data_IF_226483881700
#
_entry.id   IF_226483881700
#
_cell.length_a   1.000
_cell.length_b   1.000
_cell.length_c   1.000
_cell.angle_alpha   90.00
_cell.angle_beta   90.00
_cell.angle_gamma   90.00
#
_symmetry.space_group_name_H-M   'P 1'
#
loop_
_entity.id
_entity.type
_entity.pdbx_description
1 polymer ?
#
# COMPACT_ATOMS: atom_id res chain seq x y z
N UNK A 1 -7.69 -13.05 40.77
CA UNK A 1 -8.91 -11.87 40.74
C UNK A 1 -8.30 -11.22 39.80
N UNK A 2 -6.98 -10.71 39.17
CA UNK A 2 -6.63 -9.81 38.31
C UNK A 2 -6.43 -9.40 37.37
N UNK A 3 -6.83 -10.96 36.16
CA UNK A 3 -6.34 -10.97 34.62
C UNK A 3 -8.82 -10.90 34.37
N UNK A 4 -9.39 -10.74 34.95
CA UNK A 4 -11.21 -10.47 34.46
C UNK A 4 -10.86 -8.79 34.36
N UNK A 5 -10.01 -7.90 35.18
CA UNK A 5 -9.53 -6.70 35.09
C UNK A 5 -8.99 -6.12 34.18
N UNK A 6 -7.98 -6.92 33.90
CA UNK A 6 -7.15 -6.48 32.51
C UNK A 6 -8.08 -6.97 30.92
N UNK A 7 -8.64 -7.75 31.18
CA UNK A 7 -9.58 -8.34 29.89
C UNK A 7 -10.64 -7.62 29.76
N UNK A 8 -11.20 -6.62 30.60
CA UNK A 8 -12.35 -5.71 30.69
C UNK A 8 -11.44 -4.34 30.47
N UNK A 9 -10.76 -4.16 30.82
CA UNK A 9 -9.83 -2.82 30.65
C UNK A 9 -9.07 -3.19 28.76
N UNK A 10 -8.98 -3.90 28.78
CA UNK A 10 -8.72 -4.46 26.72
C UNK A 10 -10.10 -4.31 25.96
N UNK A 11 -10.57 -4.83 26.57
CA UNK A 11 -11.84 -5.08 25.82
C UNK A 11 -12.59 -3.92 25.63
N UNK A 12 -12.90 -2.66 26.99
CA UNK A 12 -13.10 -0.86 26.89
C UNK A 12 -11.98 -0.04 25.79
N UNK A 13 -10.73 -0.48 26.01
CA UNK A 13 -9.94 -0.02 25.02
C UNK A 13 -9.85 -0.21 23.56
N UNK A 14 -10.63 -1.10 23.26
CA UNK A 14 -10.62 -1.74 21.53
C UNK A 14 -12.40 -1.02 21.64
N UNK A 15 -13.30 -0.91 22.42
CA UNK A 15 -14.46 -0.25 21.93
C UNK A 15 -14.47 1.07 22.02
N UNK A 16 -13.45 1.76 22.61
CA UNK A 16 -13.00 3.34 22.37
C UNK A 16 -12.37 3.60 21.26
N UNK A 17 -10.67 2.71 20.76
CA UNK A 17 -10.42 3.04 19.63
C UNK A 17 -11.51 2.79 18.64
N UNK A 18 -12.27 2.17 18.44
CA UNK A 18 -13.25 1.57 17.42
C UNK A 18 -14.18 2.58 17.39
N UNK A 19 -14.73 3.05 18.54
CA UNK A 19 -15.75 4.53 18.23
C UNK A 19 -15.06 5.81 18.17
N UNK A 20 -13.75 5.81 18.46
CA UNK A 20 -13.01 7.19 18.02
C UNK A 20 -12.77 7.05 16.60
N UNK A 21 -12.18 5.89 16.11
CA UNK A 21 -11.78 5.78 14.62
C UNK A 21 -13.63 5.50 13.94
N UNK A 22 -14.39 5.31 14.14
CA UNK A 22 -15.90 5.21 13.60
C UNK A 22 -15.80 6.86 13.50
N UNK A 23 -15.66 7.69 14.46
CA UNK A 23 -15.99 9.60 14.36
C UNK A 23 -14.77 9.62 13.73
N UNK A 24 -13.48 9.59 13.93
CA UNK A 24 -12.81 10.39 12.93
C UNK A 24 -12.62 10.29 11.48
N UNK A 25 -13.33 8.96 10.90
CA UNK A 25 -13.41 8.59 9.94
C UNK A 25 -15.65 9.35 9.25
N UNK A 26 -15.73 9.51 10.23
CA UNK A 26 -17.21 10.38 9.53
C UNK A 26 -17.20 11.68 8.49
N UNK A 27 -17.88 11.35 7.36
CA UNK A 27 -17.10 12.07 6.59
C UNK A 27 -16.25 11.82 5.44
N UNK A 28 -15.40 10.68 5.35
CA UNK A 28 -14.25 10.80 4.57
C UNK A 28 -14.76 9.67 3.80
N UNK A 29 -14.21 9.56 2.20
CA UNK A 29 -14.84 8.77 1.08
C UNK A 29 -14.13 7.63 1.77
N UNK A 30 -14.21 6.41 1.85
CA UNK A 30 -14.40 4.97 2.05
C UNK A 30 -12.77 5.01 0.34
N UNK A 31 -11.61 4.61 0.85
CA UNK A 31 -10.56 4.12 -0.15
C UNK A 31 -10.65 2.51 -0.34
N UNK A 32 -10.08 2.10 -1.47
CA UNK A 32 -9.77 0.86 -1.87
C UNK A 32 -8.30 0.71 -2.15
N UNK A 33 -7.66 -0.10 -0.73
CA UNK A 33 -6.32 0.34 -0.73
C UNK A 33 -5.76 -0.96 -1.99
N UNK A 34 -5.21 -0.78 -3.38
CA UNK A 34 -5.18 -1.53 -4.41
C UNK A 34 -3.36 -2.63 -4.25
N UNK A 35 -3.49 -3.07 -2.79
CA UNK A 35 -2.35 -3.65 -2.50
C UNK A 35 -2.56 -4.77 -1.75
N UNK A 36 -1.69 -6.10 -1.49
CA UNK A 36 -1.24 -6.82 -0.46
C UNK A 36 -0.55 -6.32 0.51
N UNK A 37 0.08 -5.42 0.89
CA UNK A 37 0.94 -4.72 1.59
C UNK A 37 0.49 -4.44 2.84
N UNK A 38 0.77 -5.89 4.22
CA UNK A 38 -0.06 -5.37 5.18
C UNK A 38 0.63 -3.64 6.09
N UNK A 39 1.64 -3.44 6.04
CA UNK A 39 2.19 -2.34 6.14
C UNK A 39 1.39 -1.33 5.85
N UNK A 40 0.77 -1.52 3.97
CA UNK A 40 -0.15 0.08 3.83
C UNK A 40 -1.00 0.36 4.75
N UNK A 41 -1.87 -0.81 4.62
CA UNK A 41 -2.83 -1.51 5.25
C UNK A 41 -2.98 -1.02 7.25
N UNK A 42 -1.76 -0.92 7.40
CA UNK A 42 -1.83 -0.50 8.97
C UNK A 42 -1.38 1.05 9.05
N UNK A 43 -0.74 1.29 7.96
CA UNK A 43 -0.85 3.22 7.68
C UNK A 43 -1.96 3.96 7.58
N UNK A 44 -2.92 3.79 7.06
CA UNK A 44 -4.07 4.02 6.68
C UNK A 44 -5.04 3.44 8.11
N UNK A 45 -4.69 2.60 8.53
CA UNK A 45 -5.43 1.94 10.10
C UNK A 45 -4.99 3.33 11.35
N UNK A 46 -3.74 3.34 11.15
CA UNK A 46 -3.39 4.37 12.33
C UNK A 46 -3.84 5.94 12.24
N UNK A 47 -4.18 6.47 10.58
CA UNK A 47 -4.66 7.70 10.41
C UNK A 47 -6.09 7.54 10.45
N UNK A 48 -7.09 6.46 10.88
CA UNK A 48 -7.98 6.23 11.15
C UNK A 48 -9.17 6.32 9.25
N UNK A 49 -7.83 6.10 8.93
CA UNK A 49 -9.33 6.43 7.44
C UNK A 49 -9.56 4.91 6.98
N UNK A 50 -11.30 5.44 6.58
CA UNK A 50 -11.95 3.78 6.52
C UNK A 50 -11.48 3.63 4.98
N UNK A 51 -11.29 2.29 4.92
CA UNK A 51 -11.15 1.65 3.77
C UNK A 51 -11.00 0.24 3.82
N UNK A 52 -10.74 -0.59 2.75
CA UNK A 52 -11.09 -1.97 2.18
C UNK A 52 -9.62 -2.26 1.30
N UNK A 53 -9.21 -3.68 1.23
CA UNK A 53 -7.87 -4.31 0.43
C UNK A 53 -8.56 -4.94 -1.03
N UNK A 54 -8.13 -4.56 -1.68
CA UNK A 54 -8.29 -5.14 -2.94
C UNK A 54 -6.79 -5.59 -3.82
N UNK A 55 -6.04 -6.53 -3.70
CA UNK A 55 -4.84 -6.71 -4.60
C UNK A 55 -5.09 -6.52 -5.87
N UNK A 56 -3.96 -5.89 -6.58
CA UNK A 56 -3.83 -5.82 -7.80
C UNK A 56 -2.88 -6.51 -8.51
N UNK A 57 -3.13 -7.31 -9.35
CA UNK A 57 -2.34 -8.26 -10.60
C UNK A 57 -1.56 -7.63 -11.59
N UNK A 58 -0.51 -6.56 -11.51
CA UNK A 58 0.24 -5.78 -12.87
C UNK A 58 1.17 -6.66 -13.40
N UNK A 59 1.85 -6.48 -14.07
CA UNK A 59 3.46 -6.77 -14.59
C UNK A 59 4.15 -5.74 -13.88
N UNK A 60 5.18 -6.22 -13.03
CA UNK A 60 6.21 -5.59 -11.78
C UNK A 60 7.89 -5.16 -12.82
N UNK A 61 8.09 -5.89 -14.19
CA UNK A 61 8.86 -5.63 -14.37
C UNK A 61 9.46 -4.35 -15.24
N UNK A 62 10.98 -3.60 -14.50
CA UNK A 62 11.26 -2.63 -15.73
C UNK A 62 11.20 -2.64 -16.53
N UNK A 63 10.76 -1.55 -17.59
CA UNK A 63 10.87 -1.10 -18.80
C UNK A 63 12.22 -0.76 -19.19
N UNK A 64 12.34 -0.89 -21.00
CA UNK A 64 13.75 -0.60 -21.18
C UNK A 64 13.89 1.05 -20.88
N UNK A 65 14.79 1.47 -20.48
CA UNK A 65 14.85 2.82 -20.69
C UNK A 65 14.14 3.61 -19.11
N UNK A 66 13.64 2.72 -18.31
CA UNK A 66 12.38 3.18 -17.36
C UNK A 66 13.66 3.59 -16.21
N UNK A 67 13.54 5.37 -15.72
CA UNK A 67 13.69 5.48 -14.79
C UNK A 67 13.04 5.08 -13.50
N UNK A 68 14.21 4.93 -12.14
CA UNK A 68 13.20 4.93 -11.16
C UNK A 68 12.23 5.45 -10.79
N UNK A 69 11.81 6.47 -10.67
CA UNK A 69 10.83 7.52 -10.66
C UNK A 69 9.48 6.84 -11.51
N UNK A 70 9.91 6.96 -12.46
CA UNK A 70 8.96 6.23 -13.64
C UNK A 70 8.01 5.61 -13.08
N UNK A 71 8.97 4.44 -12.53
CA UNK A 71 8.67 3.19 -12.68
C UNK A 71 7.49 2.77 -11.31
N UNK A 72 8.13 3.63 -10.34
CA UNK A 72 7.20 3.38 -8.77
C UNK A 72 5.85 4.13 -9.56
N UNK A 73 5.64 5.18 -10.31
CA UNK A 73 4.24 6.05 -10.72
C UNK A 73 3.83 5.17 -11.31
N UNK A 74 4.44 4.59 -12.69
CA UNK A 74 3.85 3.72 -13.42
C UNK A 74 2.87 2.62 -12.69
N UNK A 75 3.76 2.05 -12.13
CA UNK A 75 3.38 1.12 -10.76
C UNK A 75 1.99 1.25 -9.96
N UNK A 76 2.25 1.91 -9.49
CA UNK A 76 1.20 2.68 -8.56
C UNK A 76 -0.09 2.70 -9.19
N UNK A 77 -0.03 3.86 -10.66
CA UNK A 77 -1.02 4.03 -11.21
C UNK A 77 -1.60 2.18 -11.97
N UNK A 78 -1.35 1.65 -12.57
CA UNK A 78 -1.32 0.78 -13.01
C UNK A 78 -2.06 -0.24 -12.07
N UNK A 79 -1.64 -0.27 -10.65
CA UNK A 79 -2.34 -1.20 -9.69
C UNK A 79 -3.36 -0.55 -9.30
N UNK A 80 -3.58 0.54 -9.49
CA UNK A 80 -4.87 1.73 -8.65
C UNK A 80 -5.73 1.32 -10.25
N UNK A 81 -5.53 1.52 -11.49
CA UNK A 81 -6.32 1.43 -12.67
C UNK A 81 -7.02 -0.13 -12.67
N UNK A 82 -6.41 -1.18 -12.10
CA UNK A 82 -6.66 -2.70 -12.16
C UNK A 82 -7.47 -2.95 -11.79
N UNK A 83 -7.81 -2.30 -10.43
CA UNK A 83 -8.72 -2.35 -9.45
C UNK A 83 -10.23 -1.72 -9.82
N UNK A 84 -9.93 -0.38 -10.01
CA UNK A 84 -10.85 0.74 -10.47
C UNK A 84 -11.41 -0.11 -11.65
N UNK A 85 -11.00 -0.40 -12.95
CA UNK A 85 -11.36 -1.07 -13.72
C UNK A 85 -12.71 -2.41 -13.30
N UNK A 86 -12.38 -3.01 -12.07
CA UNK A 86 -13.44 -3.69 -11.21
C UNK A 86 -14.11 -3.26 -10.48
N UNK A 87 -14.29 -2.01 -10.75
CA UNK A 87 -15.58 -1.29 -9.59
C UNK A 87 -16.37 -0.17 -10.34
N UNK A 88 -17.06 -0.53 -9.96
CA UNK A 88 -18.60 0.71 -10.03
C UNK A 88 -18.24 2.30 -9.82
N UNK A 89 -18.21 2.35 -8.61
CA UNK A 89 -17.55 3.45 -7.95
C UNK A 89 -16.52 3.42 -6.84
N UNK A 90 -16.09 4.18 -6.57
CA UNK A 90 -14.96 4.84 -5.68
C UNK A 90 -13.66 5.15 -5.51
N UNK A 91 -12.90 5.61 -4.66
CA UNK A 91 -11.63 5.88 -4.49
C UNK A 91 -10.49 4.84 -4.43
N UNK A 92 -9.57 4.87 -5.35
CA UNK A 92 -8.90 3.60 -5.42
C UNK A 92 -7.07 4.37 -5.75
N UNK A 93 -6.81 3.68 -4.42
CA UNK A 93 -5.62 4.31 -4.03
C UNK A 93 -4.38 2.77 -3.80
N UNK A 94 -3.83 2.64 -5.11
CA UNK A 94 -2.71 2.49 -5.58
C UNK A 94 -0.96 2.63 -4.88
N UNK A 95 -0.13 2.02 -4.34
CA UNK A 95 0.99 2.51 -4.37
C UNK A 95 2.23 1.57 -4.85
N UNK A 96 3.42 1.65 -4.94
CA UNK A 96 4.33 0.94 -5.23
C UNK A 96 6.16 1.31 -4.67
N UNK A 97 6.92 0.79 -3.91
CA UNK A 97 7.99 1.34 -3.55
C UNK A 97 8.94 -0.13 -3.65
N UNK A 98 10.11 0.84 -4.58
CA UNK A 98 11.66 0.37 -4.81
C UNK A 98 12.71 0.60 -3.71
N UNK A 99 13.61 0.16 -3.82
CA UNK A 99 15.17 0.78 -3.49
C UNK A 99 15.79 1.22 -4.66
N UNK A 100 16.50 1.93 -4.40
CA UNK A 100 17.43 2.71 -5.87
C UNK A 100 18.54 2.79 -4.93
N UNK A 101 19.96 2.15 -6.00
CA UNK A 101 21.13 1.76 -5.43
C UNK A 101 21.84 2.25 -6.37
N UNK A 102 22.94 3.13 -7.19
CA UNK A 102 23.33 3.69 -8.08
C UNK A 102 22.80 3.83 -9.44
N UNK A 103 21.62 4.06 -9.24
CA UNK A 103 20.53 4.76 -10.33
C UNK A 103 19.90 3.18 -10.49
N UNK A 104 20.27 2.49 -9.95
CA UNK A 104 19.20 0.72 -10.51
C UNK A 104 18.34 0.68 -9.53
N UNK A 105 17.14 0.23 -9.89
CA UNK A 105 16.11 -0.61 -9.62
C UNK A 105 16.25 -1.95 -8.56
N UNK A 106 16.31 -1.90 -7.16
CA UNK A 106 16.41 -3.26 -6.50
C UNK A 106 14.69 -4.13 -6.67
N UNK A 107 14.69 -5.18 -7.06
CA UNK A 107 12.91 -5.82 -7.05
C UNK A 107 13.18 -6.40 -5.90
N UNK A 108 12.16 -7.33 -5.99
CA UNK A 108 12.10 -8.41 -4.77
C UNK A 108 13.21 -9.85 -5.09
N UNK A 109 13.84 -9.83 -4.30
CA UNK A 109 14.72 -11.37 -4.50
C UNK A 109 13.95 -12.41 -4.74
N UNK A 110 14.28 -13.33 -5.73
CA UNK A 110 13.81 -14.62 -6.21
C UNK A 110 14.16 -15.64 -4.90
N UNK A 111 15.51 -15.77 -4.08
CA UNK A 111 16.03 -16.43 -3.42
C UNK A 111 16.76 -15.80 -2.07
N UNK A 112 17.22 -16.17 -1.31
CA UNK A 112 17.90 -16.30 -0.41
C UNK A 112 19.78 -16.12 -0.46
N UNK A 113 19.95 -16.57 -1.73
CA UNK A 113 21.31 -15.97 -2.59
C UNK A 113 21.19 -14.74 -3.23
N UNK A 114 20.28 -14.26 -3.83
CA UNK A 114 19.99 -12.71 -4.25
C UNK A 114 20.03 -12.12 -3.46
N UNK A 115 18.95 -12.33 -2.23
CA UNK A 115 18.59 -11.61 -0.91
C UNK A 115 19.88 -11.29 -0.28
N UNK A 116 20.89 -11.89 -0.13
CA UNK A 116 22.60 -11.65 0.11
C UNK A 116 23.28 -10.46 -0.56
N UNK A 117 22.97 -10.87 -2.39
CA UNK A 117 23.69 -9.93 -2.96
C UNK A 117 23.36 -8.99 -2.80
N UNK A 118 21.99 -8.54 -3.10
CA UNK A 118 21.33 -7.08 -2.62
C UNK A 118 21.74 -6.41 -1.35
N UNK A 119 21.82 -7.02 -0.56
CA UNK A 119 22.67 -6.63 0.99
C UNK A 119 23.27 -6.10 0.54
N UNK A 120 24.58 -7.21 0.02
CA UNK A 120 26.06 -7.13 -0.08
C UNK A 120 26.15 -5.95 -1.02
N UNK A 121 25.40 -5.56 -1.41
CA UNK A 121 25.43 -3.83 -2.66
C UNK A 121 24.88 -2.94 -1.86
N UNK A 122 24.23 -3.04 -0.87
CA UNK A 122 23.58 -2.05 -0.27
C UNK A 122 24.52 -1.38 1.21
N UNK A 123 25.09 -2.25 1.08
CA UNK A 123 26.18 -2.35 2.51
C UNK A 123 27.22 -1.27 2.53
N UNK A 124 27.58 -0.43 2.99
CA UNK A 124 28.30 0.68 2.87
C UNK A 124 28.37 1.51 1.83
N UNK A 125 26.99 1.92 1.05
CA UNK A 125 26.60 2.66 0.69
C UNK A 125 25.33 3.67 0.72
N UNK A 126 25.40 4.64 0.44
CA UNK A 126 23.72 5.43 0.33
C UNK A 126 22.83 4.60 -0.56
N UNK A 127 21.51 4.57 -0.17
CA UNK A 127 20.57 4.26 -1.26
C UNK A 127 19.02 4.92 -0.96
N UNK A 128 18.39 5.07 -1.76
CA UNK A 128 17.27 5.59 -2.07
C UNK A 128 15.62 5.00 -1.82
N UNK A 129 14.51 4.88 -1.20
CA UNK A 129 13.77 4.16 -1.47
C UNK A 129 12.38 5.58 -2.02
N UNK A 130 12.10 4.95 -2.59
CA UNK A 130 10.85 5.54 -3.70
C UNK A 130 9.71 5.11 -3.24
N UNK A 131 8.56 6.04 -3.52
CA UNK A 131 7.49 5.25 -3.10
C UNK A 131 6.33 6.39 -3.88
N UNK A 132 5.98 5.20 -5.41
CA UNK A 132 4.95 6.22 -6.18
C UNK A 132 3.54 6.06 -5.51
N UNK A 133 2.48 6.83 -5.68
CA UNK A 133 0.95 6.39 -5.39
C UNK A 133 0.25 7.43 -6.38
N UNK A 134 -1.00 6.55 -6.88
CA UNK A 134 -1.67 7.15 -7.57
C UNK A 134 -3.52 6.75 -6.75
N UNK A 135 -3.85 7.81 -7.07
CA UNK A 135 -5.34 7.51 -6.73
C UNK A 135 -6.34 8.25 -7.90
N UNK A 136 -7.43 6.84 -8.41
CA UNK A 136 -8.03 6.76 -9.04
C UNK A 136 -9.63 6.31 -8.76
N UNK A 137 -10.68 7.52 -9.74
CA UNK A 137 -11.87 7.30 -9.25
C UNK A 137 -12.16 6.18 -9.99
N UNK A 138 -13.22 5.15 -9.41
CA UNK A 138 -13.82 4.45 -10.39
C UNK A 138 -14.76 4.92 -10.81
N UNK A 139 -15.65 5.00 -12.06
CA UNK A 139 -16.51 5.69 -12.49
C UNK A 139 -17.02 4.51 -13.06
N UNK A 140 -18.35 4.51 -13.24
CA UNK A 140 -19.17 3.03 -13.96
C UNK A 140 -19.40 3.40 -15.98
N UNK A 141 -18.41 3.33 -16.36
CA UNK A 141 -18.52 3.01 -18.01
C UNK A 141 -20.39 3.03 -18.62
N UNK A 142 -20.77 4.34 -18.69
CA UNK A 142 -22.60 4.18 -19.04
C UNK A 142 -21.98 3.68 -20.24
N UNK A 143 -22.30 2.06 -20.74
CA UNK A 143 -22.81 1.73 -21.91
C UNK A 143 -23.92 2.49 -22.34
N UNK A 144 -23.54 3.51 -23.24
CA UNK A 144 -24.55 3.97 -24.37
C UNK A 144 -25.23 3.24 -25.31
#
# INVERSE_FOLDING_TARGET
MDNERERQAAAAARVSGEAATARASAGLEPLVLASASPRRAEILRNVGWPFETQAADVDEQLRDGEDPTAYVERLAREKAEAVAARRLFGLVLGADTTVVVEGRVLGKPADDSEARAMLRLLGGRTHEVLTGVALVRAESKRVR
#
